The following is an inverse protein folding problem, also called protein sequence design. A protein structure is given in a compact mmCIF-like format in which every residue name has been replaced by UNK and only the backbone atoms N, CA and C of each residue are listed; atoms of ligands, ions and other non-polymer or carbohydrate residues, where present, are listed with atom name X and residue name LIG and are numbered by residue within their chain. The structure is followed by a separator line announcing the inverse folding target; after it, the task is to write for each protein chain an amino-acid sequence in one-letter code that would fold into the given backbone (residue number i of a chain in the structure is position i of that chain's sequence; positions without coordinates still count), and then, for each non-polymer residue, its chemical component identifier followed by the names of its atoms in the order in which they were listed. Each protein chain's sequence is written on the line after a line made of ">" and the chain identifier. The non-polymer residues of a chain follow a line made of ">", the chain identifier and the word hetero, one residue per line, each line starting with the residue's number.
data_IF_252724767568
#
_entry.id   IF_252724767568
#
_cell.length_a   1.000
_cell.length_b   1.000
_cell.length_c   1.000
_cell.angle_alpha   90.00
_cell.angle_beta   90.00
_cell.angle_gamma   90.00
#
_symmetry.space_group_name_H-M   'P 1'
#
loop_
_entity.id
_entity.type
_entity.pdbx_description
1 polymer ?
#
# COMPACT_ATOMS: atom_id res chain seq x y z
N UNK A 1 -14.27 -7.49 -17.52
CA UNK A 1 -12.82 -8.22 -16.11
C UNK A 1 -12.92 -9.57 -15.36
N UNK A 2 -13.28 -10.64 -16.24
CA UNK A 2 -13.47 -11.92 -15.87
C UNK A 2 -12.22 -13.17 -16.46
N UNK A 3 -11.53 -12.67 -17.32
CA UNK A 3 -9.95 -13.03 -17.71
C UNK A 3 -9.31 -13.65 -16.76
N UNK A 4 -8.85 -12.78 -15.86
CA UNK A 4 -7.65 -13.15 -15.09
C UNK A 4 -8.04 -14.08 -13.63
N UNK A 5 -9.43 -14.62 -13.40
CA UNK A 5 -9.29 -15.06 -12.04
C UNK A 5 -8.84 -16.22 -11.98
N UNK A 6 -8.57 -17.34 -13.31
CA UNK A 6 -7.92 -18.85 -13.38
C UNK A 6 -6.31 -18.50 -12.94
N UNK A 7 -6.05 -17.52 -13.90
CA UNK A 7 -4.41 -17.08 -13.72
C UNK A 7 -4.30 -16.51 -12.74
N UNK A 8 -4.85 -15.55 -11.80
CA UNK A 8 -4.38 -15.28 -10.54
C UNK A 8 -4.46 -16.62 -9.28
N UNK A 9 -5.60 -17.58 -9.65
CA UNK A 9 -5.24 -18.54 -9.12
C UNK A 9 -4.19 -19.34 -8.96
N UNK A 10 -4.00 -19.76 -10.15
CA UNK A 10 -2.93 -20.49 -10.64
C UNK A 10 -1.49 -20.14 -9.56
N UNK A 11 -1.21 -18.77 -10.24
CA UNK A 11 -0.13 -17.61 -9.40
C UNK A 11 -0.21 -17.70 -7.96
N UNK A 12 -1.73 -17.91 -7.35
CA UNK A 12 -1.30 -17.77 -5.95
C UNK A 12 -1.01 -19.03 -5.26
N UNK A 13 -1.43 -20.03 -6.04
CA UNK A 13 -1.03 -21.75 -5.83
C UNK A 13 0.07 -21.98 -5.67
N UNK A 14 1.23 -21.13 -7.06
CA UNK A 14 2.27 -21.78 -6.77
C UNK A 14 3.46 -21.12 -5.95
N UNK A 15 2.59 -20.06 -4.67
CA UNK A 15 3.35 -19.97 -3.73
C UNK A 15 3.42 -21.16 -2.30
N UNK A 16 2.51 -22.41 -3.09
CA UNK A 16 2.98 -23.17 -2.02
C UNK A 16 3.83 -24.23 -2.37
N UNK A 17 3.72 -24.07 -3.63
CA UNK A 17 5.52 -24.40 -4.37
C UNK A 17 7.30 -23.67 -3.87
N UNK A 18 6.86 -22.83 -2.92
CA UNK A 18 7.97 -21.77 -2.87
C UNK A 18 8.95 -22.21 -1.51
N UNK A 19 9.92 -21.88 -1.61
CA UNK A 19 10.74 -22.52 -0.53
C UNK A 19 10.09 -21.47 0.79
N UNK A 20 9.38 -20.00 0.71
CA UNK A 20 8.93 -18.89 1.48
C UNK A 20 7.51 -19.72 1.86
N UNK A 21 7.48 -19.64 3.48
CA UNK A 21 6.38 -20.19 3.88
C UNK A 21 4.89 -19.15 3.40
N UNK A 22 3.97 -19.66 3.15
CA UNK A 22 2.78 -19.23 2.56
C UNK A 22 2.43 -18.24 3.48
N UNK A 23 2.38 -17.92 4.66
CA UNK A 23 1.89 -16.61 5.27
C UNK A 23 2.97 -15.81 5.39
N UNK A 24 4.31 -15.56 4.98
CA UNK A 24 5.65 -14.88 4.74
C UNK A 24 5.14 -14.33 3.32
N UNK A 25 4.52 -15.25 2.40
CA UNK A 25 4.16 -15.31 1.06
C UNK A 25 3.13 -13.96 0.96
N UNK A 26 2.10 -14.97 1.69
CA UNK A 26 0.96 -13.43 2.25
C UNK A 26 1.38 -12.37 2.61
N UNK A 27 2.33 -11.99 3.48
CA UNK A 27 2.91 -10.93 4.30
C UNK A 27 3.46 -10.34 2.78
N UNK A 28 3.99 -10.86 2.25
CA UNK A 28 4.76 -9.94 1.31
C UNK A 28 4.16 -9.96 0.06
N UNK A 29 3.74 -10.45 -0.20
CA UNK A 29 2.42 -9.89 -1.71
C UNK A 29 0.95 -9.13 -1.18
N UNK A 30 0.90 -9.20 -0.14
CA UNK A 30 -0.76 -8.67 0.60
C UNK A 30 -1.55 -10.10 0.05
N UNK A 31 -1.51 -10.85 -0.84
CA UNK A 31 -2.54 -11.38 -1.40
C UNK A 31 -2.59 -13.02 -0.26
N UNK A 32 -4.05 -13.40 -0.26
CA UNK A 32 -3.58 -14.81 0.94
C UNK A 32 -3.74 -16.31 -0.33
N UNK A 33 -2.67 -16.98 0.44
CA UNK A 33 -2.91 -18.10 -0.28
C UNK A 33 -4.68 -18.67 -1.07
N UNK A 34 -4.94 -19.81 -1.75
CA UNK A 34 -6.22 -20.32 -1.87
C UNK A 34 -6.88 -20.93 -0.39
N UNK A 35 -7.85 -20.42 -0.28
CA UNK A 35 -8.60 -21.11 1.32
C UNK A 35 -7.88 -20.47 2.60
N UNK A 36 -6.80 -19.61 2.21
CA UNK A 36 -6.40 -19.09 3.62
C UNK A 36 -7.22 -18.13 4.36
N UNK A 37 -7.56 -18.42 5.70
CA UNK A 37 -8.24 -17.09 6.54
C UNK A 37 -7.22 -16.72 7.22
N UNK A 38 -7.81 -14.90 7.21
CA UNK A 38 -7.22 -13.85 7.93
C UNK A 38 -6.73 -14.55 9.00
N UNK A 39 -5.95 -14.15 10.14
CA UNK A 39 -5.14 -14.82 11.39
C UNK A 39 -6.13 -14.01 12.53
N UNK A 40 -5.83 -11.90 11.93
CA UNK A 40 -6.87 -11.60 13.13
C UNK A 40 -7.52 -10.77 12.13
N UNK A 41 -9.06 -10.58 12.36
CA UNK A 41 -10.30 -9.91 11.99
C UNK A 41 -10.59 -8.73 12.79
N UNK A 42 -9.78 -7.57 12.28
CA UNK A 42 -10.08 -6.17 12.86
C UNK A 42 -10.81 -5.17 12.77
N UNK A 43 -11.89 -4.70 13.33
CA UNK A 43 -12.67 -3.48 13.02
C UNK A 43 -12.13 -2.03 12.45
N UNK A 44 -12.22 -1.33 11.63
CA UNK A 44 -11.78 -0.37 10.98
C UNK A 44 -11.10 0.31 11.71
N UNK A 45 -11.97 0.63 12.56
CA UNK A 45 -11.63 2.02 13.37
C UNK A 45 -10.63 1.54 14.44
N UNK A 46 -10.32 0.13 15.31
CA UNK A 46 -9.53 -0.21 15.78
C UNK A 46 -8.27 -0.36 14.56
N UNK A 47 -7.82 -0.95 13.38
CA UNK A 47 -7.08 -0.83 12.53
C UNK A 47 -6.45 0.57 12.56
N UNK A 48 -7.33 1.74 12.44
CA UNK A 48 -6.71 3.36 11.74
C UNK A 48 -6.02 3.53 13.62
N UNK A 49 -6.90 3.71 14.07
CA UNK A 49 -6.43 3.57 15.65
C UNK A 49 -4.65 3.08 16.08
N UNK A 50 -4.58 1.89 16.02
CA UNK A 50 -3.21 1.03 15.83
C UNK A 50 -2.10 1.97 15.16
N UNK A 51 -2.57 1.87 13.63
CA UNK A 51 -2.02 2.21 12.73
C UNK A 51 -1.09 3.94 13.22
N UNK A 52 -1.86 4.71 13.31
CA UNK A 52 -1.88 6.20 13.81
C UNK A 52 -0.86 6.15 15.10
N UNK A 53 -1.37 4.85 15.87
CA UNK A 53 -0.46 5.13 17.46
C UNK A 53 0.84 4.73 16.79
N UNK A 54 0.87 3.93 15.91
CA UNK A 54 1.97 3.43 15.74
C UNK A 54 3.55 4.26 14.96
N UNK A 55 2.55 5.16 14.31
CA UNK A 55 2.83 6.37 13.29
C UNK A 55 3.60 7.43 14.69
N UNK A 56 2.83 7.84 15.29
CA UNK A 56 3.15 8.81 16.11
C UNK A 56 4.33 8.47 16.89
N UNK A 57 3.81 6.99 17.71
CA UNK A 57 4.68 6.75 18.78
C UNK A 57 6.56 6.65 18.21
N UNK A 58 6.30 6.16 17.36
CA UNK A 58 7.68 6.11 15.92
C UNK A 58 8.19 7.22 15.91
N UNK A 59 7.35 8.16 15.49
CA UNK A 59 7.83 9.46 15.25
C UNK A 59 8.74 10.40 16.53
N UNK A 60 7.09 10.10 17.95
CA UNK A 60 7.77 10.97 19.31
C UNK A 60 9.42 9.80 19.72
N UNK A 61 9.56 8.33 19.50
CA UNK A 61 10.43 7.76 20.00
C UNK A 61 11.96 8.14 19.01
N UNK A 62 11.47 8.36 18.09
CA UNK A 62 12.68 8.48 17.08
C UNK A 62 13.32 10.11 17.37
N UNK A 63 11.99 10.76 18.09
CA UNK A 63 12.91 12.31 17.51
C UNK A 63 13.11 12.50 19.18
N UNK A 64 12.55 11.87 20.23
CA UNK A 64 13.09 11.61 21.61
C UNK A 64 14.87 11.17 21.65
N UNK A 65 14.95 9.69 21.08
CA UNK A 65 16.50 8.99 20.90
C UNK A 65 17.59 9.82 20.35
N UNK A 66 16.98 10.66 19.56
CA UNK A 66 18.10 12.09 18.75
C UNK A 66 18.71 12.70 19.50
N UNK A 67 17.44 13.27 20.56
CA UNK A 67 18.33 13.98 21.76
C UNK A 67 18.63 13.81 23.08
N UNK A 68 18.30 12.32 23.23
CA UNK A 68 18.59 11.79 24.48
C UNK A 68 19.98 10.69 24.34
N UNK A 69 20.03 9.24 23.67
CA UNK A 69 21.08 8.65 23.75
C UNK A 69 21.50 7.87 22.39
N UNK A 70 20.93 8.78 21.61
CA UNK A 70 21.03 8.29 20.40
C UNK A 70 21.37 7.05 19.90
N UNK A 71 20.56 6.03 20.60
CA UNK A 71 20.60 4.18 20.64
C UNK A 71 20.33 3.91 19.03
N UNK A 72 21.06 3.52 18.47
CA UNK A 72 21.11 2.61 16.70
C UNK A 72 19.95 1.64 17.02
N UNK A 73 19.79 1.15 18.30
CA UNK A 73 18.16 0.25 17.55
C UNK A 73 17.32 0.70 18.13
N UNK A 74 17.14 2.01 18.78
CA UNK A 74 15.67 2.54 19.10
C UNK A 74 15.66 3.53 17.63
N UNK A 75 16.97 3.92 17.14
CA UNK A 75 16.80 4.36 15.42
C UNK A 75 15.96 3.45 14.92
N UNK A 76 16.78 2.70 14.69
CA UNK A 76 16.10 1.40 13.59
C UNK A 76 14.61 1.12 13.60
N UNK A 77 14.26 0.93 15.17
CA UNK A 77 12.87 0.67 15.33
C UNK A 77 11.91 1.39 14.98
N UNK A 78 12.26 2.87 15.19
CA UNK A 78 11.40 4.23 15.16
C UNK A 78 11.28 4.04 13.82
N UNK A 79 12.80 3.97 12.75
CA UNK A 79 12.27 3.96 11.29
C UNK A 79 11.88 2.64 10.94
N UNK A 80 11.64 1.79 11.48
CA UNK A 80 10.89 0.47 11.22
C UNK A 80 9.17 0.40 11.20
N UNK A 81 9.07 1.41 12.45
CA UNK A 81 7.98 2.00 12.77
C UNK A 81 7.19 3.09 12.04
N UNK A 82 7.92 4.13 11.69
CA UNK A 82 7.71 4.82 11.02
C UNK A 82 7.13 4.37 9.46
N UNK A 83 8.40 3.46 8.69
CA UNK A 83 8.13 2.68 7.60
C UNK A 83 6.83 2.30 7.14
N UNK A 84 6.78 0.94 8.51
CA UNK A 84 5.64 0.40 8.42
C UNK A 84 3.88 0.69 8.36
N UNK A 85 3.50 1.83 9.32
CA UNK A 85 2.73 2.79 9.52
C UNK A 85 2.72 3.16 8.27
N UNK A 86 3.44 4.34 7.72
CA UNK A 86 3.37 4.94 6.86
C UNK A 86 2.97 4.38 5.46
N UNK A 87 3.34 3.24 4.76
CA UNK A 87 3.14 2.75 3.94
C UNK A 87 1.24 2.03 4.32
N UNK A 88 1.29 1.62 5.59
CA UNK A 88 -0.32 1.19 5.24
C UNK A 88 -1.26 2.98 5.34
N UNK A 89 -1.17 3.63 6.04
CA UNK A 89 -1.95 4.63 5.67
C UNK A 89 -2.02 5.13 4.03
N UNK A 90 -1.29 5.19 3.80
CA UNK A 90 -1.20 5.36 1.94
C UNK A 90 -1.94 4.35 1.55
N UNK A 91 -1.37 3.06 1.42
CA UNK A 91 -2.02 1.95 0.65
C UNK A 91 -3.18 1.28 0.86
N UNK A 92 -3.85 1.53 2.64
CA UNK A 92 -5.12 0.76 3.15
C UNK A 92 -6.04 2.02 3.52
N UNK A 93 -5.30 2.53 4.37
CA UNK A 93 -5.93 3.47 4.87
C UNK A 93 -6.95 4.50 3.94
N UNK A 94 -5.79 5.65 3.51
CA UNK A 94 -6.44 6.64 2.24
C UNK A 94 -7.01 5.84 0.84
N UNK A 95 -6.31 4.85 0.77
CA UNK A 95 -6.78 3.93 -0.53
C UNK A 95 -8.18 3.47 -0.38
N UNK A 96 -8.61 3.40 0.70
CA UNK A 96 -9.64 2.36 1.45
C UNK A 96 -11.03 3.77 1.19
N UNK A 97 -10.30 4.51 1.66
CA UNK A 97 -11.07 5.64 2.20
C UNK A 97 -11.60 6.52 0.56
N UNK A 98 -10.69 6.36 -0.10
CA UNK A 98 -11.44 7.25 -1.32
C UNK A 98 -11.93 6.21 -2.22
N UNK A 99 -12.31 4.88 -1.92
CA UNK A 99 -13.52 4.38 -2.53
C UNK A 99 -14.41 4.31 -1.56
N UNK A 100 -14.77 5.10 -0.23
CA UNK A 100 -15.64 4.82 0.48
C UNK A 100 -15.98 3.39 1.15
N UNK A 101 -14.55 2.89 1.45
CA UNK A 101 -15.05 1.51 1.66
C UNK A 101 -14.22 1.32 3.25
N UNK A 102 -13.83 2.17 3.78
CA UNK A 102 -13.13 2.13 4.87
C UNK A 102 -14.36 1.78 6.30
N UNK A 103 -14.82 3.09 6.62
CA UNK A 103 -15.97 3.14 7.48
C UNK A 103 -17.47 2.82 6.85
N UNK A 104 -17.47 3.05 5.23
CA UNK A 104 -18.75 2.98 4.29
C UNK A 104 -19.85 4.26 4.49
N UNK A 105 -18.49 5.39 5.37
CA UNK A 105 -19.32 6.48 5.93
C UNK A 105 -18.46 7.16 4.67
N UNK A 106 -19.00 8.18 3.51
CA UNK A 106 -17.89 9.22 2.79
C UNK A 106 -17.48 10.48 3.34
N UNK A 107 -17.72 10.89 4.32
CA UNK A 107 -17.69 12.10 5.46
C UNK A 107 -16.47 11.54 6.25
N UNK A 108 -17.00 10.60 6.87
CA UNK A 108 -16.00 9.86 7.71
C UNK A 108 -14.49 9.29 6.76
N UNK A 109 -14.65 8.54 5.92
CA UNK A 109 -13.62 8.07 5.07
C UNK A 109 -12.75 9.56 4.75
N UNK A 110 -13.44 10.73 3.76
CA UNK A 110 -13.16 12.08 3.81
C UNK A 110 -11.85 12.76 4.85
N UNK A 111 -12.78 13.03 6.16
CA UNK A 111 -12.26 13.07 7.51
C UNK A 111 -10.28 11.90 7.74
N UNK A 112 -11.06 11.06 7.53
CA UNK A 112 -9.40 10.18 7.82
C UNK A 112 -8.52 10.33 6.98
N UNK A 113 -9.34 10.34 5.83
CA UNK A 113 -8.35 10.86 3.79
C UNK A 113 -7.45 11.80 4.53
N UNK A 114 -8.17 12.95 4.84
CA UNK A 114 -7.39 14.43 4.97
C UNK A 114 -6.24 14.34 5.80
N UNK A 115 -6.39 13.43 7.11
CA UNK A 115 -5.52 13.27 7.76
C UNK A 115 -4.40 12.30 7.03
N UNK A 116 -4.56 11.36 6.76
CA UNK A 116 -3.52 10.88 5.90
C UNK A 116 -2.80 11.27 4.86
N UNK A 117 -3.38 12.61 4.21
CA UNK A 117 -2.86 13.22 3.44
C UNK A 117 -1.96 14.72 3.77
N UNK A 118 -2.07 15.19 5.17
CA UNK A 118 -1.65 15.70 5.62
C UNK A 118 -0.28 15.50 6.48
N UNK A 119 -0.56 14.20 6.94
CA UNK A 119 0.49 13.53 8.34
C UNK A 119 1.66 13.15 6.88
N UNK A 120 1.40 12.67 5.61
CA UNK A 120 2.45 12.24 4.64
C UNK A 120 2.61 12.72 3.53
N UNK A 121 2.35 14.26 3.87
CA UNK A 121 2.48 15.67 3.12
C UNK A 121 2.27 15.28 1.74
N UNK A 122 1.40 14.65 1.18
CA UNK A 122 0.55 14.77 -0.22
C UNK A 122 0.14 15.98 -0.53
N UNK A 123 -0.73 15.50 -1.90
CA UNK A 123 -1.91 15.77 -2.49
C UNK A 123 -3.12 15.88 -1.65
N UNK A 124 -4.70 16.76 -2.06
CA UNK A 124 -5.21 16.75 -0.68
C UNK A 124 -6.27 15.90 -0.93
N UNK A 125 -7.08 14.65 -0.36
CA UNK A 125 -7.93 13.84 -0.38
C UNK A 125 -9.04 13.92 -1.62
N UNK A 126 -9.41 15.33 -1.89
CA UNK A 126 -10.31 15.31 -3.07
C UNK A 126 -9.27 15.21 -4.19
N UNK A 127 -8.04 15.77 -4.73
CA UNK A 127 -7.29 15.94 -5.78
C UNK A 127 -7.25 14.09 -5.62
N UNK A 128 -6.72 13.56 -5.01
CA UNK A 128 -6.00 11.97 -4.88
C UNK A 128 -7.46 11.23 -5.39
N UNK A 129 -8.55 11.60 -4.46
CA UNK A 129 -9.73 10.83 -4.99
C UNK A 129 -9.86 10.97 -6.58
N UNK A 130 -10.28 11.76 -7.08
CA UNK A 130 -10.38 12.19 -8.65
C UNK A 130 -9.11 11.06 -8.79
N UNK A 131 -7.90 11.61 -8.99
CA UNK A 131 -6.61 11.06 -9.65
C UNK A 131 -6.50 9.28 -9.74
N UNK A 132 -6.87 8.90 -8.47
CA UNK A 132 -7.22 7.59 -8.15
C UNK A 132 -8.24 6.77 -8.99
N UNK A 133 -9.62 7.56 -8.38
CA UNK A 133 -10.50 6.54 -9.02
C UNK A 133 -10.97 7.01 -10.54
N UNK A 134 -10.65 8.39 -10.72
CA UNK A 134 -10.80 8.64 -12.13
C UNK A 134 -10.16 8.40 -13.21
N UNK A 135 -8.64 8.79 -12.79
CA UNK A 135 -7.55 8.51 -13.83
C UNK A 135 -6.93 7.51 -13.95
N UNK A 136 -6.56 7.28 -13.08
CA UNK A 136 -5.64 5.78 -12.90
C UNK A 136 -6.73 4.60 -12.12
N UNK A 137 -7.56 3.92 -11.52
CA UNK A 137 -8.79 3.32 -11.96
C UNK A 137 -10.04 3.47 -12.93
N UNK A 138 -9.85 4.41 -14.11
CA UNK A 138 -10.21 4.71 -14.89
C UNK A 138 -11.34 3.21 -15.74
N UNK A 139 -11.90 2.77 -16.63
CA UNK A 139 -12.10 1.55 -17.39
C UNK A 139 -10.85 1.83 -18.51
N UNK A 140 -10.68 2.57 -19.27
CA UNK A 140 -9.50 2.77 -20.10
C UNK A 140 -8.12 2.99 -19.44
N UNK A 141 -7.87 3.47 -18.12
CA UNK A 141 -6.89 3.95 -17.38
C UNK A 141 -5.83 3.06 -17.07
N UNK A 142 -6.34 2.06 -16.10
CA UNK A 142 -5.65 1.15 -15.57
C UNK A 142 -4.74 0.22 -16.17
N UNK A 143 -3.42 -0.07 -15.63
CA UNK A 143 -2.52 -0.15 -16.28
C UNK A 143 -2.53 -0.53 -17.80
N UNK A 144 -2.78 0.60 -18.41
CA UNK A 144 -2.72 0.86 -19.83
C UNK A 144 -2.01 2.05 -19.94
N UNK A 145 -1.70 2.41 -21.16
CA UNK A 145 -0.47 3.59 -22.06
C UNK A 145 -1.13 5.04 -21.44
N UNK A 146 -2.58 4.94 -21.29
CA UNK A 146 -3.52 5.89 -20.84
C UNK A 146 -3.38 6.25 -18.99
N UNK A 147 -2.34 5.17 -18.42
CA UNK A 147 -2.06 5.50 -16.96
C UNK A 147 -1.34 6.60 -16.62
N UNK A 148 -1.25 7.75 -16.00
CA UNK A 148 -0.21 8.11 -15.34
C UNK A 148 1.23 7.57 -14.92
N UNK A 149 0.55 6.68 -14.08
CA UNK A 149 1.80 5.93 -13.64
C UNK A 149 2.69 4.73 -14.45
N UNK A 150 1.79 4.51 -15.60
CA UNK A 150 2.63 3.59 -17.04
C UNK A 150 2.90 4.67 -17.97
N UNK A 151 2.91 5.53 -17.90
CA UNK A 151 3.41 6.82 -18.75
C UNK A 151 4.57 7.02 -18.08
N UNK A 152 4.57 7.37 -16.84
CA UNK A 152 6.22 7.32 -15.83
C UNK A 152 6.73 6.12 -15.54
N UNK A 153 6.30 5.19 -16.00
CA UNK A 153 7.88 4.32 -16.21
C UNK A 153 8.05 4.18 -17.48
N UNK A 154 7.58 4.33 -18.38
CA UNK A 154 7.70 4.55 -19.71
C UNK A 154 8.96 5.35 -20.25
N UNK A 155 8.61 6.69 -19.39
CA UNK A 155 10.25 7.32 -19.37
C UNK A 155 11.65 6.82 -19.16
N UNK A 156 11.45 6.07 -18.20
CA UNK A 156 12.39 5.54 -17.86
C UNK A 156 13.04 3.71 -18.58
N UNK A 157 12.24 3.64 -19.95
CA UNK A 157 12.27 2.29 -20.77
C UNK A 157 11.30 1.44 -20.62
N UNK A 158 10.60 1.56 -19.63
CA UNK A 158 9.93 -0.05 -19.32
C UNK A 158 8.71 0.57 -19.49
N UNK A 159 8.52 -0.32 -21.12
CA UNK A 159 7.27 -0.27 -21.84
C UNK A 159 6.61 -1.47 -21.39
N UNK A 160 4.93 -1.09 -21.98
CA UNK A 160 4.07 -2.46 -21.70
C UNK A 160 4.42 -3.23 -23.05
N UNK A 161 4.38 -4.27 -22.55
CA UNK A 161 4.03 -5.55 -23.26
C UNK A 161 5.87 -6.23 -23.30
N UNK A 162 6.58 -5.13 -22.67
CA UNK A 162 8.15 -6.02 -22.81
C UNK A 162 8.17 -7.11 -21.92
N UNK A 163 9.03 -8.19 -22.57
CA UNK A 163 9.89 -8.89 -21.65
C UNK A 163 10.56 -8.87 -20.68
N UNK A 164 10.28 -10.12 -19.70
CA UNK A 164 10.85 -9.80 -18.02
C UNK A 164 12.00 -9.45 -18.46
N UNK A 165 12.63 -10.43 -19.16
CA UNK A 165 14.37 -9.78 -19.72
C UNK A 165 14.90 -8.59 -20.17
N UNK A 166 13.70 -8.13 -21.27
CA UNK A 166 14.20 -6.58 -21.87
C UNK A 166 13.66 -5.06 -20.95
N UNK A 167 13.04 -5.95 -19.45
CA UNK A 167 12.85 -4.75 -18.17
C UNK A 167 14.28 -4.87 -17.90
N UNK A 168 14.73 -6.13 -17.76
CA UNK A 168 16.41 -6.37 -16.90
C UNK A 168 17.47 -5.43 -17.33
N UNK A 169 18.05 -5.64 -18.41
CA UNK A 169 18.71 -4.73 -19.05
C UNK A 169 18.33 -3.31 -19.14
N UNK A 170 17.56 -2.39 -18.15
CA UNK A 170 17.12 -1.38 -18.68
C UNK A 170 18.26 -0.87 -16.91
N UNK A 171 18.92 -1.43 -16.17
CA UNK A 171 19.63 -1.07 -15.15
C UNK A 171 20.82 -1.95 -15.61
#
# INVERSE_FOLDING_TARGET
>A
MKLNQSDSKILRQSYKSSLIPSRLATWLTGKPSLGQKPLLKMHWSIYVLFIFLVFIGSYYLGFSNQFENQELALTLLSWAGLLFSSRRMVAVILHQSVHDRLSGNSMFDQFIGDFVTLFMVTQDYKAYKIDHCEIHHAPLGFATKYDPIVKFFSVFGINLGQSKKACMLIF
#
